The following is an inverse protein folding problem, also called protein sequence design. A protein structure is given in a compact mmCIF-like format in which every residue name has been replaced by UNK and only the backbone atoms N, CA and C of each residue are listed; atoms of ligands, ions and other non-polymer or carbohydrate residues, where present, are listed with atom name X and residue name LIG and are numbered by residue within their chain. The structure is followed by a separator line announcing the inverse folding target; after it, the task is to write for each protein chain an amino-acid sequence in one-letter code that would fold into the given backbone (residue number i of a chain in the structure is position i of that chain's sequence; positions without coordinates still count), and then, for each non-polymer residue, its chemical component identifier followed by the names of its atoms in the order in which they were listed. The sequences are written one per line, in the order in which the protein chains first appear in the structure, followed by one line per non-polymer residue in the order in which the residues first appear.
data_IF_693970323625
#
_entry.id   IF_693970323625
#
_cell.length_a   1.000
_cell.length_b   1.000
_cell.length_c   1.000
_cell.angle_alpha   90.00
_cell.angle_beta   90.00
_cell.angle_gamma   90.00
#
_symmetry.space_group_name_H-M   'P 1'
#
loop_
_entity.id
_entity.type
_entity.pdbx_description
1 polymer ?
#
# COMPACT_ATOMS: atom_id res chain seq x y z
N UNK A 1 -38.16 -31.51 17.44
CA UNK A 1 -37.11 -32.29 16.53
C UNK A 1 -36.70 -30.97 15.82
N UNK A 2 -34.91 -31.11 16.80
CA UNK A 2 -34.34 -29.84 15.47
C UNK A 2 -33.57 -30.51 14.56
N UNK A 3 -34.07 -29.87 13.64
CA UNK A 3 -33.80 -29.94 12.34
C UNK A 3 -32.11 -30.00 12.18
N UNK A 4 -31.26 -31.05 11.38
CA UNK A 4 -30.24 -30.86 10.98
C UNK A 4 -29.56 -29.80 10.39
N UNK A 5 -28.39 -28.81 11.20
CA UNK A 5 -28.30 -27.85 10.53
C UNK A 5 -27.02 -28.40 9.68
N UNK A 6 -26.43 -27.81 8.48
CA UNK A 6 -25.45 -27.85 7.62
C UNK A 6 -24.40 -26.65 7.59
N UNK A 7 -23.13 -27.46 7.27
CA UNK A 7 -22.22 -25.49 6.77
C UNK A 7 -22.57 -25.38 5.70
N UNK A 8 -22.58 -24.17 5.40
CA UNK A 8 -23.40 -23.04 4.20
C UNK A 8 -21.62 -23.52 3.13
N UNK A 9 -21.00 -23.58 3.40
CA UNK A 9 -20.22 -23.85 2.47
C UNK A 9 -19.81 -25.49 1.90
N UNK A 10 -19.90 -26.58 2.96
CA UNK A 10 -19.75 -28.10 2.70
C UNK A 10 -21.29 -28.25 3.08
N UNK A 11 -22.33 -28.63 2.11
CA UNK A 11 -23.89 -28.90 2.80
C UNK A 11 -23.55 -30.26 3.22
N UNK A 12 -22.73 -31.08 2.93
CA UNK A 12 -22.34 -32.40 3.67
C UNK A 12 -22.20 -32.61 4.76
N UNK A 13 -21.82 -31.79 5.18
CA UNK A 13 -21.16 -31.47 6.95
C UNK A 13 -21.61 -30.45 7.48
N UNK A 14 -22.39 -31.12 8.99
CA UNK A 14 -23.12 -31.00 10.28
C UNK A 14 -21.94 -29.57 10.56
N UNK A 15 -22.89 -28.61 10.83
CA UNK A 15 -22.41 -27.08 11.32
C UNK A 15 -21.85 -27.48 12.73
N UNK A 16 -21.30 -26.91 13.05
CA UNK A 16 -20.30 -26.89 14.79
C UNK A 16 -20.40 -25.40 15.11
N UNK A 17 -21.32 -24.22 14.51
CA UNK A 17 -21.48 -23.17 15.39
C UNK A 17 -21.75 -22.31 14.06
N UNK A 18 -21.78 -20.73 14.71
CA UNK A 18 -22.37 -19.80 13.54
C UNK A 18 -21.49 -18.71 13.92
N UNK A 19 -21.53 -17.87 12.40
CA UNK A 19 -20.09 -16.57 12.30
C UNK A 19 -20.93 -15.90 13.06
N UNK A 20 -20.33 -15.32 13.75
CA UNK A 20 -20.60 -13.71 14.66
C UNK A 20 -20.77 -12.87 13.69
N UNK A 21 -20.04 -12.68 12.79
CA UNK A 21 -19.79 -11.55 11.69
C UNK A 21 -21.24 -11.71 10.65
N UNK A 22 -21.48 -12.78 10.14
CA UNK A 22 -22.38 -13.17 8.88
C UNK A 22 -23.76 -13.68 9.41
N UNK A 23 -23.61 -14.26 10.25
CA UNK A 23 -24.96 -15.59 10.81
C UNK A 23 -24.79 -16.69 9.66
N UNK A 24 -23.88 -16.65 8.89
CA UNK A 24 -23.12 -18.14 8.51
C UNK A 24 -22.50 -19.47 8.93
N UNK A 25 -24.18 -20.54 8.91
CA UNK A 25 -23.21 -22.27 9.58
C UNK A 25 -22.14 -22.25 8.93
N UNK A 26 -21.27 -22.98 10.20
CA UNK A 26 -20.16 -23.24 9.88
C UNK A 26 -19.38 -24.50 10.58
N UNK A 27 -18.89 -24.85 9.71
CA UNK A 27 -18.29 -26.65 10.19
C UNK A 27 -16.95 -26.45 11.02
N UNK A 28 -16.26 -27.35 11.47
CA UNK A 28 -15.18 -27.25 12.70
C UNK A 28 -14.07 -26.66 11.61
N UNK A 29 -13.71 -26.84 10.25
CA UNK A 29 -13.11 -26.23 9.00
C UNK A 29 -12.68 -24.88 8.87
N UNK A 30 -14.43 -24.16 8.38
CA UNK A 30 -14.94 -23.01 8.42
C UNK A 30 -14.77 -22.29 8.97
N UNK A 31 -14.48 -22.74 10.42
CA UNK A 31 -14.18 -21.97 11.95
C UNK A 31 -13.12 -21.10 12.02
N UNK A 32 -13.27 -19.90 12.53
CA UNK A 32 -11.20 -19.04 13.12
C UNK A 32 -12.14 -18.36 14.55
N UNK A 33 -11.47 -18.91 15.46
CA UNK A 33 -11.53 -18.20 17.02
C UNK A 33 -10.63 -17.03 16.73
N UNK A 34 -11.53 -15.79 17.39
CA UNK A 34 -10.71 -14.75 17.05
C UNK A 34 -11.29 -13.52 18.28
N UNK A 35 -10.55 -12.73 18.96
CA UNK A 35 -11.51 -12.30 20.37
C UNK A 35 -12.74 -12.51 21.04
N UNK A 36 -12.47 -13.58 21.21
CA UNK A 36 -13.76 -14.70 21.82
C UNK A 36 -15.41 -15.10 20.95
N UNK A 37 -15.06 -14.88 19.56
CA UNK A 37 -15.96 -15.03 18.62
C UNK A 37 -15.45 -15.94 17.04
N UNK A 38 -16.47 -16.92 17.37
CA UNK A 38 -16.61 -17.89 16.00
C UNK A 38 -16.84 -16.72 14.67
N UNK A 39 -15.79 -17.21 13.79
CA UNK A 39 -16.07 -16.33 12.49
C UNK A 39 -15.72 -17.18 10.99
N UNK A 40 -15.87 -16.52 10.59
CA UNK A 40 -15.49 -16.84 8.65
C UNK A 40 -14.57 -16.71 8.75
N UNK A 41 -13.69 -17.35 7.73
CA UNK A 41 -12.61 -16.63 6.66
C UNK A 41 -13.08 -15.04 6.42
N UNK A 42 -13.47 -14.84 5.89
CA UNK A 42 -13.79 -13.93 5.39
C UNK A 42 -14.12 -12.69 6.69
N UNK A 43 -15.00 -13.23 7.35
CA UNK A 43 -15.27 -11.96 8.69
C UNK A 43 -13.65 -11.93 9.35
N UNK A 44 -13.48 -13.07 9.62
CA UNK A 44 -11.89 -13.47 9.97
C UNK A 44 -10.90 -11.91 9.47
N UNK A 45 -10.63 -12.18 8.31
CA UNK A 45 -9.83 -11.05 7.66
C UNK A 45 -10.37 -9.63 7.60
N UNK A 46 -11.55 -9.65 8.03
CA UNK A 46 -12.34 -7.83 8.06
C UNK A 46 -11.94 -7.56 9.71
N UNK A 47 -12.29 -8.35 10.64
CA UNK A 47 -11.91 -8.28 11.86
C UNK A 47 -10.08 -8.08 12.30
N UNK A 48 -9.52 -9.08 11.49
CA UNK A 48 -7.63 -8.74 11.86
C UNK A 48 -7.53 -7.22 11.36
N UNK A 49 -8.28 -6.85 10.06
CA UNK A 49 -7.81 -5.49 9.66
C UNK A 49 -7.84 -4.75 10.44
N UNK A 50 -9.13 -4.50 11.07
CA UNK A 50 -10.04 -3.56 12.14
C UNK A 50 -8.88 -3.36 13.61
N UNK A 51 -8.58 -4.55 13.70
CA UNK A 51 -7.19 -4.78 15.01
C UNK A 51 -6.62 -3.69 15.12
N UNK A 52 -6.41 -3.88 13.80
CA UNK A 52 -4.90 -3.27 13.36
C UNK A 52 -4.76 -1.65 12.78
N UNK A 53 -5.98 -1.36 13.10
CA UNK A 53 -6.46 0.34 13.21
C UNK A 53 -6.59 0.66 11.57
N UNK A 54 -7.04 -0.33 10.73
CA UNK A 54 -7.61 0.08 9.37
C UNK A 54 -9.01 0.09 9.84
N UNK A 55 -9.28 1.41 10.35
CA UNK A 55 -11.01 1.85 10.67
C UNK A 55 -11.45 1.75 8.86
N UNK A 56 -12.89 1.49 8.86
CA UNK A 56 -13.72 1.89 7.54
C UNK A 56 -14.28 3.53 7.21
N UNK A 57 -13.21 4.44 7.38
CA UNK A 57 -13.03 5.61 6.94
C UNK A 57 -13.41 5.98 5.54
N UNK A 58 -14.45 5.58 4.91
CA UNK A 58 -15.00 6.14 3.72
C UNK A 58 -16.04 7.65 3.72
N UNK A 59 -16.40 7.58 5.28
CA UNK A 59 -17.67 8.29 5.65
C UNK A 59 -17.27 10.04 6.21
N UNK A 60 -16.98 10.77 5.31
CA UNK A 60 -16.57 12.01 5.98
C UNK A 60 -17.96 12.77 6.50
N UNK A 61 -18.03 13.08 7.95
CA UNK A 61 -18.76 13.91 8.54
C UNK A 61 -17.94 15.24 8.65
N UNK A 62 -18.02 16.65 8.28
CA UNK A 62 -17.65 17.66 8.95
C UNK A 62 -17.91 18.21 9.85
N UNK A 63 -17.01 18.67 10.85
CA UNK A 63 -17.31 19.80 11.96
C UNK A 63 -17.64 21.12 11.45
N UNK A 64 -19.18 21.77 11.86
CA UNK A 64 -18.76 22.78 11.56
C UNK A 64 -17.47 23.89 12.64
N UNK A 65 -17.29 24.79 11.60
CA UNK A 65 -15.87 25.52 11.85
C UNK A 65 -16.60 27.55 12.13
N UNK A 66 -16.53 27.96 12.31
CA UNK A 66 -17.61 29.35 12.48
C UNK A 66 -16.87 30.29 11.18
N UNK A 67 -17.88 30.99 10.41
CA UNK A 67 -17.98 32.18 9.85
C UNK A 67 -16.78 33.18 10.30
N UNK A 68 -15.63 33.32 10.08
CA UNK A 68 -15.06 34.75 9.42
C UNK A 68 -14.05 35.05 8.79
N UNK A 69 -12.76 34.12 8.55
CA UNK A 69 -11.36 33.87 7.77
C UNK A 69 -11.35 33.24 6.32
N UNK A 70 -12.80 32.67 5.81
CA UNK A 70 -12.79 31.86 4.77
C UNK A 70 -12.49 32.18 3.29
N UNK A 71 -12.23 33.48 3.12
CA UNK A 71 -12.28 34.36 1.41
C UNK A 71 -11.09 33.74 1.19
N UNK A 72 -9.86 33.88 1.74
CA UNK A 72 -8.51 33.99 1.66
C UNK A 72 -7.74 32.74 1.64
N UNK A 73 -8.47 31.57 2.81
CA UNK A 73 -8.13 30.68 2.60
C UNK A 73 -9.00 29.52 1.90
N UNK A 74 -10.35 29.80 1.40
CA UNK A 74 -10.76 28.78 0.45
C UNK A 74 -10.10 29.19 -0.46
N UNK A 75 -9.77 30.14 -1.57
CA UNK A 75 -8.96 29.73 -2.20
C UNK A 75 -7.63 29.09 -2.54
N UNK A 76 -7.11 29.55 -1.67
CA UNK A 76 -5.52 28.78 -1.76
C UNK A 76 -6.06 27.62 -1.48
N UNK A 77 -6.57 26.62 -0.26
CA UNK A 77 -7.13 25.84 0.07
C UNK A 77 -7.88 24.39 -1.35
N UNK A 78 -8.88 25.60 -1.74
CA UNK A 78 -10.01 25.03 -2.99
C UNK A 78 -8.91 24.69 -4.13
N UNK A 79 -7.99 25.64 -4.47
CA UNK A 79 -7.17 25.24 -5.70
C UNK A 79 -6.48 23.95 -5.53
N UNK A 80 -5.28 23.48 -3.38
CA UNK A 80 -5.13 22.69 -3.76
C UNK A 80 -5.76 21.09 -3.56
N UNK A 81 -7.62 21.79 -3.23
CA UNK A 81 -7.85 20.18 -3.13
C UNK A 81 -8.53 19.63 -3.99
N UNK A 82 -8.64 21.01 -4.94
CA UNK A 82 -8.95 20.20 -6.15
C UNK A 82 -7.71 19.75 -7.24
N UNK A 83 -6.61 20.46 -6.83
CA UNK A 83 -5.39 19.70 -7.25
C UNK A 83 -5.22 18.01 -6.48
N UNK A 84 -5.20 18.18 -5.45
CA UNK A 84 -5.21 16.51 -4.34
C UNK A 84 -6.40 15.59 -5.04
N UNK A 85 -7.44 16.51 -5.01
CA UNK A 85 -9.01 15.49 -5.72
C UNK A 85 -8.65 15.18 -7.08
N UNK A 86 -8.43 16.07 -7.80
CA UNK A 86 -8.00 15.39 -9.25
C UNK A 86 -6.64 14.93 -9.08
N UNK A 87 -5.96 14.47 -8.40
CA UNK A 87 -4.43 13.85 -8.13
C UNK A 87 -4.81 12.59 -8.09
N UNK A 88 -5.90 12.54 -6.34
CA UNK A 88 -6.72 11.16 -5.82
C UNK A 88 -7.90 10.98 -7.38
N UNK A 89 -8.40 11.66 -7.69
CA UNK A 89 -9.29 11.02 -8.92
C UNK A 89 -8.32 10.44 -9.77
N UNK A 90 -7.51 10.82 -10.87
CA UNK A 90 -6.38 10.54 -11.49
C UNK A 90 -5.78 9.29 -10.91
N UNK A 91 -5.25 9.56 -9.60
CA UNK A 91 -4.38 8.08 -8.97
C UNK A 91 -5.97 6.49 -8.63
N UNK A 92 -6.62 7.10 -8.28
CA UNK A 92 -8.06 6.28 -8.34
C UNK A 92 -8.55 5.43 -10.05
N UNK A 93 -8.88 6.46 -10.73
CA UNK A 93 -9.00 6.10 -11.73
C UNK A 93 -8.16 5.62 -13.23
N UNK A 94 -6.84 6.27 -12.92
CA UNK A 94 -5.74 6.00 -13.62
C UNK A 94 -5.03 4.35 -12.94
N UNK A 95 -4.65 4.52 -11.51
CA UNK A 95 -4.16 3.23 -11.47
C UNK A 95 -4.93 1.83 -11.82
N UNK A 96 -6.31 1.56 -11.92
CA UNK A 96 -6.76 0.76 -12.60
C UNK A 96 -6.54 0.75 -13.82
N UNK A 97 -6.40 1.82 -14.63
CA UNK A 97 -6.31 1.79 -16.20
C UNK A 97 -3.90 1.67 -15.92
N UNK A 98 -3.57 2.36 -15.18
CA UNK A 98 -2.18 2.20 -15.41
C UNK A 98 -1.76 0.31 -14.72
N UNK A 99 -2.20 -0.10 -14.18
CA UNK A 99 -2.39 -1.24 -13.52
C UNK A 99 -2.47 -2.08 -14.36
N UNK A 100 -3.86 -1.91 -15.40
CA UNK A 100 -4.29 -2.80 -16.34
C UNK A 100 -3.27 -2.92 -17.67
N UNK A 101 -2.91 -1.01 -18.23
CA UNK A 101 -1.84 -1.31 -19.17
C UNK A 101 -0.74 -1.66 -19.33
N UNK A 102 0.18 -1.66 -17.82
CA UNK A 102 1.17 -2.44 -17.44
C UNK A 102 0.93 -3.82 -17.16
N UNK A 103 0.00 -4.57 -16.72
CA UNK A 103 -0.17 -5.74 -16.81
C UNK A 103 -0.41 -6.25 -17.95
N UNK A 104 -0.75 -5.51 -19.39
CA UNK A 104 -1.32 -6.18 -20.49
C UNK A 104 -0.78 -5.99 -21.81
N UNK A 105 0.48 -5.44 -21.86
CA UNK A 105 1.27 -4.99 -23.05
C UNK A 105 2.70 -5.14 -22.10
N UNK A 106 3.27 -6.06 -22.61
CA UNK A 106 4.45 -6.32 -22.64
C UNK A 106 5.44 -5.62 -23.39
N UNK A 107 6.24 -4.94 -23.04
CA UNK A 107 7.33 -4.11 -23.99
C UNK A 107 6.82 -2.42 -23.48
N UNK A 108 5.63 -2.25 -22.97
CA UNK A 108 5.39 -0.82 -22.69
C UNK A 108 5.95 -0.37 -21.61
N UNK A 109 7.45 0.52 -21.93
CA UNK A 109 8.49 1.45 -20.73
C UNK A 109 7.27 2.27 -19.77
N UNK A 110 7.11 2.02 -18.72
CA UNK A 110 6.36 2.71 -17.88
C UNK A 110 6.41 4.91 -17.90
N UNK A 111 7.58 4.99 -18.43
CA UNK A 111 7.81 5.90 -18.68
C UNK A 111 6.94 6.31 -20.10
N UNK A 112 7.08 5.61 -20.92
CA UNK A 112 5.88 6.14 -21.73
C UNK A 112 4.57 6.29 -21.49
N UNK A 113 4.35 5.75 -20.14
CA UNK A 113 3.01 5.59 -19.80
C UNK A 113 2.87 6.66 -19.33
N UNK A 114 3.81 7.37 -18.21
CA UNK A 114 3.73 8.37 -17.58
C UNK A 114 4.46 9.47 -18.73
N UNK A 115 5.09 9.81 -19.44
CA UNK A 115 4.60 10.88 -20.49
C UNK A 115 3.26 11.32 -20.87
N UNK A 116 2.79 10.15 -21.78
CA UNK A 116 1.66 10.24 -22.43
C UNK A 116 0.48 10.45 -21.30
N UNK A 117 0.50 10.65 -20.28
CA UNK A 117 -0.58 10.49 -19.27
C UNK A 117 -0.03 12.20 -19.00
N UNK A 118 1.04 12.88 -18.74
CA UNK A 118 1.31 14.02 -18.22
C UNK A 118 1.30 14.96 -19.88
N UNK A 119 1.29 14.35 -20.86
CA UNK A 119 0.81 14.79 -21.95
C UNK A 119 -0.61 15.15 -21.73
N UNK A 120 -1.38 14.24 -21.80
CA UNK A 120 -2.82 14.64 -22.05
C UNK A 120 -3.43 15.35 -20.67
N UNK A 121 -2.66 15.20 -19.55
CA UNK A 121 -3.32 16.70 -18.37
C UNK A 121 -2.87 18.13 -18.75
N UNK A 122 -1.53 18.07 -19.90
CA UNK A 122 -0.93 19.65 -20.42
C UNK A 122 -0.90 19.55 -21.11
N UNK A 123 -1.68 19.35 -22.84
CA UNK A 123 -1.76 19.07 -24.11
C UNK A 123 -1.00 20.27 -24.89
N UNK A 124 -1.05 21.56 -24.26
CA UNK A 124 -0.44 22.94 -24.71
C UNK A 124 0.75 23.26 -23.65
N UNK A 125 1.15 22.18 -23.13
CA UNK A 125 2.42 22.40 -21.83
C UNK A 125 3.44 22.79 -22.12
N UNK A 126 4.14 23.66 -21.11
CA UNK A 126 5.88 23.88 -21.35
C UNK A 126 6.30 22.66 -21.36
N UNK A 127 7.03 22.01 -21.76
CA UNK A 127 8.11 20.41 -21.43
C UNK A 127 8.67 20.37 -20.30
N UNK A 128 8.98 21.67 -19.80
CA UNK A 128 9.19 21.25 -18.65
C UNK A 128 8.63 21.36 -17.53
N UNK A 129 7.14 21.49 -17.24
CA UNK A 129 6.35 21.41 -16.64
C UNK A 129 5.71 19.72 -16.94
N UNK A 130 5.68 19.48 -18.11
CA UNK A 130 5.85 17.73 -18.39
C UNK A 130 6.43 17.17 -17.38
N UNK A 131 7.99 17.40 -18.11
CA UNK A 131 8.88 16.70 -17.29
C UNK A 131 8.40 16.87 -15.93
N UNK A 132 8.43 17.83 -14.80
CA UNK A 132 8.14 17.90 -14.19
C UNK A 132 7.11 16.92 -13.04
N UNK A 133 5.83 17.15 -14.18
CA UNK A 133 5.14 16.27 -13.78
C UNK A 133 4.99 14.77 -13.66
N UNK A 134 5.69 14.31 -14.86
CA UNK A 134 6.03 13.13 -15.04
C UNK A 134 7.19 12.62 -13.83
N UNK A 135 8.12 12.96 -13.37
CA UNK A 135 8.92 12.56 -12.27
C UNK A 135 8.40 12.57 -10.97
N UNK A 136 7.02 13.67 -10.64
CA UNK A 136 6.74 13.21 -9.46
C UNK A 136 5.64 12.14 -9.85
N UNK A 137 5.02 11.94 -10.55
CA UNK A 137 3.85 10.34 -10.86
C UNK A 137 4.89 9.38 -10.76
N UNK A 138 6.27 9.40 -11.51
CA UNK A 138 6.74 8.40 -11.46
C UNK A 138 7.67 8.49 -9.76
N UNK A 139 8.13 9.11 -9.33
CA UNK A 139 8.49 9.21 -7.56
C UNK A 139 7.55 8.42 -6.78
N UNK A 140 6.44 9.09 -6.90
CA UNK A 140 4.71 8.36 -6.37
C UNK A 140 4.67 7.28 -5.78
N UNK A 141 4.95 6.59 -7.47
CA UNK A 141 4.88 4.82 -7.81
C UNK A 141 6.28 4.13 -7.46
N UNK A 142 7.52 5.21 -7.35
CA UNK A 142 8.28 4.63 -6.59
C UNK A 142 8.26 4.32 -4.77
N UNK A 143 7.77 5.30 -4.34
CA UNK A 143 7.38 5.43 -3.19
C UNK A 143 6.34 4.39 -2.66
N UNK A 144 5.49 3.91 -3.70
CA UNK A 144 4.47 3.54 -3.37
C UNK A 144 5.09 1.70 -3.36
N UNK A 145 6.02 1.47 -4.67
CA UNK A 145 6.51 0.43 -4.34
C UNK A 145 7.75 0.22 -3.22
N UNK A 146 8.51 0.74 -2.77
CA UNK A 146 9.12 0.93 -1.42
C UNK A 146 8.46 0.28 0.18
N UNK A 147 7.00 1.24 -0.01
CA UNK A 147 6.57 0.98 0.84
C UNK A 147 5.89 -0.69 1.23
N UNK A 148 5.97 -0.95 0.22
CA UNK A 148 5.52 -2.65 0.17
C UNK A 148 6.66 -3.58 0.68
N UNK A 149 7.70 -3.25 0.90
CA UNK A 149 9.23 -3.93 1.30
C UNK A 149 8.97 -3.64 2.78
N UNK A 150 8.72 -2.36 3.54
CA UNK A 150 9.10 -2.17 5.04
C UNK A 150 8.10 -3.42 5.97
N UNK A 151 7.06 -4.11 5.41
CA UNK A 151 6.30 -4.99 6.12
C UNK A 151 7.57 -6.58 6.28
N UNK A 152 7.66 -6.71 5.27
CA UNK A 152 8.65 -7.93 5.66
C UNK A 152 9.91 -7.87 5.96
N UNK A 153 10.71 -6.46 5.79
CA UNK A 153 12.05 -5.96 6.37
C UNK A 153 11.55 -5.88 8.02
N UNK A 154 10.77 -5.36 8.44
CA UNK A 154 10.32 -5.62 10.23
C UNK A 154 9.76 -7.23 10.49
N UNK A 155 9.04 -7.83 9.36
CA UNK A 155 9.24 -9.36 9.67
C UNK A 155 10.53 -9.63 9.88
N UNK A 156 11.77 -9.65 9.63
CA UNK A 156 12.73 -10.23 9.15
C UNK A 156 13.39 -9.34 10.29
N UNK A 157 13.21 -8.27 10.61
CA UNK A 157 14.48 -7.59 11.58
C UNK A 157 13.70 -8.75 13.28
N UNK A 158 12.07 -8.87 13.25
CA UNK A 158 11.68 -9.45 14.27
C UNK A 158 11.97 -10.91 14.53
N UNK A 159 11.76 -11.51 13.22
CA UNK A 159 12.19 -13.31 13.61
C UNK A 159 13.78 -13.76 13.29
N UNK A 160 14.73 -12.90 12.81
CA UNK A 160 16.11 -13.18 12.65
C UNK A 160 16.70 -12.72 13.14
N UNK A 161 16.55 -11.35 13.72
CA UNK A 161 17.05 -10.73 14.57
C UNK A 161 18.02 -9.74 14.32
N UNK A 162 17.85 -9.22 13.15
CA UNK A 162 18.15 -8.16 12.22
C UNK A 162 17.16 -7.72 11.35
N UNK A 163 17.98 -6.32 10.77
CA UNK A 163 17.31 -6.28 9.10
C UNK A 163 18.69 -7.44 8.06
N UNK A 164 17.72 -7.49 6.85
CA UNK A 164 18.55 -8.74 5.92
C UNK A 164 20.45 -8.12 5.62
N UNK A 165 21.32 -8.22 5.51
CA UNK A 165 22.69 -7.70 5.05
C UNK A 165 22.93 -7.82 4.04
N UNK A 166 22.11 -8.44 2.94
CA UNK A 166 21.85 -8.45 1.50
C UNK A 166 20.41 -8.22 1.24
N UNK A 167 20.21 -6.44 1.00
CA UNK A 167 18.97 -6.16 0.63
C UNK A 167 18.70 -6.59 -0.73
N UNK A 168 19.37 -6.09 -1.82
CA UNK A 168 19.40 -7.05 -3.36
C UNK A 168 18.64 -8.59 -3.05
N UNK A 169 19.80 -9.49 -2.76
CA UNK A 169 19.24 -11.09 -2.46
C UNK A 169 17.82 -11.37 -1.92
N UNK A 170 17.63 -10.66 -0.43
CA UNK A 170 16.40 -10.26 -0.28
C UNK A 170 14.95 -9.72 -0.66
N UNK A 171 15.30 -8.80 -2.19
CA UNK A 171 14.02 -8.06 -2.51
C UNK A 171 13.71 -9.44 -3.36
N UNK A 172 14.97 -9.44 -4.56
CA UNK A 172 14.72 -10.81 -5.20
C UNK A 172 13.78 -11.96 -4.84
N UNK A 173 14.24 -12.33 -3.89
CA UNK A 173 13.71 -13.81 -2.66
C UNK A 173 12.00 -13.43 -2.71
N UNK A 174 12.26 -12.38 -1.97
CA UNK A 174 10.56 -12.23 -1.32
C UNK A 174 9.62 -11.03 -2.63
N UNK A 175 10.08 -11.01 -3.59
CA UNK A 175 9.03 -10.50 -4.52
C UNK A 175 9.06 -10.57 -5.87
N UNK A 176 9.94 -11.59 -6.11
CA UNK A 176 9.67 -12.56 -7.38
C UNK A 176 8.85 -12.23 -8.06
N UNK A 177 8.53 -11.74 -9.31
CA UNK A 177 6.56 -11.47 -9.80
C UNK A 177 7.29 -12.59 -11.26
N UNK A 178 6.29 -13.05 -11.45
CA UNK A 178 5.78 -13.98 -12.50
C UNK A 178 6.11 -13.13 -13.75
N UNK A 179 6.12 -11.70 -13.87
CA UNK A 179 6.73 -11.07 -14.85
C UNK A 179 7.99 -10.51 -14.81
N UNK A 180 8.68 -11.27 -15.69
CA UNK A 180 10.36 -11.12 -15.65
C UNK A 180 10.36 -9.60 -16.19
N UNK A 181 9.60 -8.68 -16.69
CA UNK A 181 9.89 -7.37 -17.19
C UNK A 181 9.98 -6.37 -15.72
N UNK A 182 9.78 -6.92 -14.81
CA UNK A 182 10.09 -6.27 -13.29
C UNK A 182 10.94 -6.87 -12.32
N UNK A 183 11.61 -6.15 -12.33
CA UNK A 183 12.86 -6.61 -11.41
C UNK A 183 12.48 -5.85 -9.94
N UNK A 184 12.52 -6.66 -8.84
CA UNK A 184 12.08 -6.12 -7.72
C UNK A 184 13.32 -5.54 -6.80
N UNK A 185 14.49 -5.87 -7.35
CA UNK A 185 15.68 -5.42 -6.58
C UNK A 185 15.68 -3.55 -7.28
N UNK A 186 15.22 -3.35 -8.46
CA UNK A 186 15.70 -2.17 -9.01
C UNK A 186 14.49 -1.02 -9.32
N UNK A 187 14.52 0.33 -9.53
CA UNK A 187 13.03 1.28 -9.33
C UNK A 187 13.02 1.16 -10.26
N UNK A 188 11.98 2.21 -11.06
CA UNK A 188 11.63 2.34 -12.54
C UNK A 188 12.78 2.71 -13.41
N UNK A 189 13.46 3.53 -13.22
CA UNK A 189 14.53 4.18 -13.67
C UNK A 189 15.83 2.65 -13.76
N UNK A 190 15.63 1.81 -13.14
CA UNK A 190 16.78 0.71 -13.42
C UNK A 190 17.65 0.89 -12.46
N UNK A 191 17.83 1.34 -11.14
CA UNK A 191 18.69 1.20 -10.09
C UNK A 191 18.15 0.73 -9.18
N UNK A 192 19.31 0.10 -8.61
CA UNK A 192 19.01 -1.04 -7.48
C UNK A 192 18.66 0.11 -6.38
N UNK A 193 18.20 -0.24 -5.60
CA UNK A 193 17.33 0.03 -4.06
C UNK A 193 18.54 0.01 -3.18
N UNK A 194 18.38 0.99 -2.15
CA UNK A 194 19.26 0.78 -1.39
C UNK A 194 18.58 0.76 0.46
N UNK A 195 18.74 -0.13 1.07
CA UNK A 195 18.71 0.01 2.71
C UNK A 195 19.44 0.41 3.49
N UNK A 196 18.96 1.54 4.27
CA UNK A 196 19.62 2.71 5.31
C UNK A 196 19.31 2.22 6.59
N UNK A 197 19.95 1.67 7.21
CA UNK A 197 19.90 1.31 8.77
C UNK A 197 20.03 1.95 9.97
N UNK A 198 18.84 2.29 10.32
CA UNK A 198 18.73 3.78 11.30
C UNK A 198 18.72 3.47 12.89
N UNK A 199 19.04 4.19 14.19
CA UNK A 199 19.04 3.59 15.20
C UNK A 199 17.80 3.21 15.94
N UNK A 200 16.53 3.71 15.28
CA UNK A 200 15.29 3.42 15.23
C UNK A 200 14.32 2.69 14.15
N UNK A 201 15.06 2.33 13.46
CA UNK A 201 14.54 1.89 12.02
C UNK A 201 15.11 1.60 10.95
N UNK A 202 14.56 2.21 9.73
CA UNK A 202 15.29 2.36 8.39
C UNK A 202 14.60 3.50 7.25
N UNK A 203 15.58 3.48 6.30
CA UNK A 203 14.86 3.95 5.36
C UNK A 203 15.52 2.94 3.53
N UNK A 204 14.53 2.91 3.26
CA UNK A 204 14.38 2.61 1.89
C UNK A 204 14.75 3.44 0.78
N UNK A 205 16.19 3.43 -0.08
CA UNK A 205 16.29 5.01 -1.15
C UNK A 205 16.52 3.78 -2.27
N UNK A 206 15.69 5.35 -3.04
CA UNK A 206 15.92 5.14 -4.91
C UNK A 206 16.68 6.54 -5.06
N UNK A 207 17.51 5.79 -6.04
CA UNK A 207 18.31 7.29 -6.79
C UNK A 207 17.64 7.90 -7.34
N UNK A 208 16.10 7.77 -7.75
CA UNK A 208 15.55 8.46 -8.62
C UNK A 208 15.72 8.89 -10.02
N UNK A 209 15.77 9.95 -10.84
CA UNK A 209 15.70 9.81 -12.35
C UNK A 209 17.14 9.92 -12.87
N UNK A 210 17.92 10.64 -11.78
CA UNK A 210 19.27 10.89 -12.14
C UNK A 210 20.03 9.65 -12.11
N UNK A 211 19.58 9.02 -11.36
CA UNK A 211 20.22 7.39 -10.78
C UNK A 211 21.96 7.68 -10.22
N UNK A 212 21.67 8.59 -9.47
CA UNK A 212 22.65 8.81 -8.42
C UNK A 212 21.94 9.34 -7.17
N UNK A 213 22.95 8.24 -6.15
CA UNK A 213 22.46 8.25 -4.69
C UNK A 213 23.06 9.76 -3.93
N UNK A 214 22.85 10.23 -3.17
CA UNK A 214 23.01 11.60 -2.56
C UNK A 214 23.02 12.66 -2.98
N UNK A 215 21.74 13.05 -3.92
CA UNK A 215 21.23 14.24 -4.98
C UNK A 215 20.00 14.37 -4.30
N UNK A 216 19.32 15.54 -5.08
CA UNK A 216 17.90 15.90 -4.44
C UNK A 216 16.91 15.19 -5.26
N UNK A 217 17.34 14.57 -6.00
CA UNK A 217 16.33 13.25 -6.31
C UNK A 217 16.08 12.24 -5.80
N UNK A 218 16.97 11.93 -4.99
CA UNK A 218 16.73 10.54 -4.22
C UNK A 218 15.14 10.65 -3.64
N UNK A 219 14.79 9.55 -3.59
CA UNK A 219 13.66 9.29 -2.57
C UNK A 219 13.84 8.20 -1.84
N UNK A 220 12.73 8.59 -0.52
CA UNK A 220 13.42 7.54 0.52
C UNK A 220 11.74 7.48 1.13
N UNK A 221 11.57 6.30 1.64
CA UNK A 221 10.37 5.70 1.99
C UNK A 221 10.90 4.89 4.07
N UNK A 222 11.21 6.33 4.87
CA UNK A 222 11.46 6.49 6.04
C UNK A 222 10.24 5.29 7.04
N UNK A 223 11.03 4.03 7.46
CA UNK A 223 10.06 3.91 8.67
C UNK A 223 10.89 3.91 10.04
N UNK A 224 10.43 4.72 10.89
CA UNK A 224 10.52 4.61 12.27
C UNK A 224 9.66 3.41 12.83
N UNK A 225 10.08 2.32 14.10
CA UNK A 225 10.06 1.49 14.58
C UNK A 225 9.11 2.21 15.62
N UNK A 226 7.58 1.94 15.81
CA UNK A 226 7.11 2.29 17.44
C UNK A 226 7.75 1.38 18.74
N UNK A 227 8.73 2.16 19.46
CA UNK A 227 9.00 1.45 20.73
C UNK A 227 8.28 0.20 21.12
N UNK A 228 8.82 -0.92 20.97
CA UNK A 228 7.97 -1.73 21.51
C UNK A 228 7.99 -1.61 23.21
N UNK A 229 6.79 -1.43 23.22
CA UNK A 229 6.23 -1.90 24.59
C UNK A 229 6.49 -2.98 24.61
N UNK A 230 7.94 -3.28 25.97
CA UNK A 230 8.50 -4.70 26.13
C UNK A 230 7.58 -5.82 26.36
N UNK A 231 7.43 -6.67 25.41
CA UNK A 231 6.78 -7.97 25.96
C UNK A 231 6.85 -8.10 27.25
N UNK A 232 5.60 -7.93 27.60
CA UNK A 232 6.40 -8.82 29.33
C UNK A 232 6.03 -10.03 29.27
N UNK A 233 7.16 -10.55 29.55
CA UNK A 233 7.37 -11.90 29.79
C UNK A 233 6.07 -12.63 30.27
N UNK A 234 5.11 -13.31 30.14
CA UNK A 234 4.02 -14.11 31.01
C UNK A 234 5.26 -14.72 31.65
N UNK A 235 5.90 -14.99 32.77
CA UNK A 235 6.24 -16.11 33.77
C UNK A 235 4.99 -17.11 34.32
#
# INVERSE_FOLDING_TARGET
MFEDVYCTTHNDVKSSGICSGCGKQLCANCSRFFSGRTLCEVCFIKEKARSRGFTNNLRYTPTVIKKKDYTGAILKYSVRILFLGAIAYIAINFSAIVSTTVKYVPGVKLEAVTKNIAQKINPSGNPDAVKKLTAQIAGSLVIMQMNQFIGPLELSYQTEGGYPSDFEAFLKHGFETQDKSKDPEKDIWGTPYRLDIRENGFAIISAGIDRQFGTEDDLEAPYKRKAHTPTQNIE
#
